data_IF_514864270382
#
_entry.id   IF_514864270382
#
_cell.length_a   1.000
_cell.length_b   1.000
_cell.length_c   1.000
_cell.angle_alpha   90.00
_cell.angle_beta   90.00
_cell.angle_gamma   90.00
#
_symmetry.space_group_name_H-M   'P 1'
#
loop_
_entity.id
_entity.type
_entity.pdbx_description
1 polymer ?
#
# COMPACT_ATOMS: atom_id res chain seq x y z
N UNK A 1 -9.90 24.16 -25.26
CA UNK A 1 -10.19 23.06 -25.09
C UNK A 1 -8.54 22.04 -24.88
N UNK A 2 -8.57 21.15 -23.84
CA UNK A 2 -7.41 20.34 -23.79
C UNK A 2 -7.58 18.95 -24.12
N UNK A 3 -7.47 17.91 -24.61
CA UNK A 3 -7.96 16.39 -25.03
C UNK A 3 -6.72 15.89 -23.80
N UNK A 4 -7.06 15.18 -22.88
CA UNK A 4 -6.31 14.11 -22.12
C UNK A 4 -6.60 13.12 -23.00
N UNK A 5 -4.95 12.50 -23.72
CA UNK A 5 -4.99 11.05 -24.29
C UNK A 5 -4.44 9.97 -23.04
N UNK A 6 -3.97 10.36 -22.56
CA UNK A 6 -3.15 8.98 -21.41
C UNK A 6 -3.00 10.08 -19.99
N UNK A 7 -2.63 9.03 -18.93
CA UNK A 7 -2.29 8.88 -17.70
C UNK A 7 -0.66 8.38 -17.46
N UNK A 8 0.17 9.02 -16.77
CA UNK A 8 1.63 8.50 -16.54
C UNK A 8 0.83 7.45 -15.49
N UNK A 9 0.87 5.85 -15.79
CA UNK A 9 0.74 5.02 -15.19
C UNK A 9 1.54 5.12 -14.30
N UNK A 10 3.23 5.19 -14.13
CA UNK A 10 4.60 5.26 -13.24
C UNK A 10 4.02 6.30 -12.17
N UNK A 11 3.75 7.61 -12.64
CA UNK A 11 3.43 8.86 -11.33
C UNK A 11 2.25 8.08 -10.74
N UNK A 12 1.12 7.63 -11.65
CA UNK A 12 -0.11 7.27 -10.64
C UNK A 12 0.40 6.02 -9.69
N UNK A 13 1.36 5.36 -9.82
CA UNK A 13 1.57 4.33 -8.95
C UNK A 13 2.42 5.06 -7.76
N UNK A 14 3.15 5.58 -7.94
CA UNK A 14 4.35 6.19 -6.96
C UNK A 14 3.12 7.54 -5.89
N UNK A 15 1.98 7.57 -6.21
CA UNK A 15 0.89 8.37 -5.47
C UNK A 15 0.67 7.59 -4.87
N UNK A 16 -0.26 6.80 -5.63
CA UNK A 16 -1.12 5.23 -4.51
C UNK A 16 0.21 4.58 -3.65
N UNK A 17 1.18 4.23 -4.44
CA UNK A 17 2.37 3.81 -3.46
C UNK A 17 2.34 4.24 -2.29
N UNK A 18 2.85 5.68 -2.28
CA UNK A 18 2.80 6.58 -1.14
C UNK A 18 1.59 6.54 -0.19
N UNK A 19 0.68 6.70 -0.58
CA UNK A 19 -0.62 6.59 0.05
C UNK A 19 -1.28 5.07 1.06
N UNK A 20 -0.65 4.01 0.04
CA UNK A 20 -0.43 2.77 0.80
C UNK A 20 0.50 2.54 1.76
N UNK A 21 1.47 3.12 1.41
CA UNK A 21 2.18 3.19 2.53
C UNK A 21 2.22 3.88 3.56
N UNK A 22 1.30 4.96 3.63
CA UNK A 22 0.88 5.77 4.62
C UNK A 22 -0.29 4.78 5.92
N UNK A 23 -0.79 4.03 4.99
CA UNK A 23 -1.75 2.91 5.33
C UNK A 23 -1.26 2.12 6.12
N UNK A 24 0.21 1.35 5.77
CA UNK A 24 1.07 0.55 6.16
C UNK A 24 2.05 1.10 7.57
N UNK A 25 2.43 2.12 7.59
CA UNK A 25 2.41 3.07 8.90
C UNK A 25 1.42 2.94 10.09
N UNK A 26 -0.18 3.08 9.77
CA UNK A 26 -1.52 2.98 10.46
C UNK A 26 -1.38 1.58 10.99
N UNK A 27 -1.02 0.66 10.05
CA UNK A 27 -1.45 -0.46 10.08
C UNK A 27 -0.22 -1.16 11.34
N UNK A 28 0.88 -0.76 10.63
CA UNK A 28 1.91 -1.57 11.40
C UNK A 28 2.53 -0.82 12.54
N UNK A 29 1.86 0.22 13.11
CA UNK A 29 2.42 0.74 14.44
C UNK A 29 1.00 -0.15 15.13
N UNK A 30 -0.11 -0.17 14.93
CA UNK A 30 -1.19 -0.26 15.53
C UNK A 30 -0.57 -2.25 15.72
N UNK A 31 -0.56 -2.78 14.78
CA UNK A 31 -0.02 -4.55 15.12
C UNK A 31 1.12 -4.59 16.01
N UNK A 32 2.09 -3.65 16.01
CA UNK A 32 3.53 -3.15 16.67
C UNK A 32 2.93 -3.03 17.98
N UNK A 33 2.14 -1.76 18.46
CA UNK A 33 1.55 -1.73 19.79
C UNK A 33 0.72 -2.80 20.16
N UNK A 34 -0.10 -3.05 19.58
CA UNK A 34 -1.01 -4.31 20.10
C UNK A 34 0.25 -6.14 20.18
N UNK A 35 1.41 -6.26 19.60
CA UNK A 35 2.13 -6.93 19.58
C UNK A 35 2.98 -6.48 21.10
N UNK A 36 3.25 -5.34 21.95
CA UNK A 36 3.75 -4.82 22.77
C UNK A 36 3.22 -5.10 24.26
N UNK A 37 1.76 -4.89 24.24
CA UNK A 37 1.06 -4.88 24.81
C UNK A 37 0.02 -6.67 25.32
N UNK A 38 0.16 -7.27 24.45
CA UNK A 38 -0.49 -8.07 24.39
C UNK A 38 0.82 -9.33 25.10
N UNK A 39 1.39 -9.05 24.87
CA UNK A 39 2.64 -10.11 25.60
C UNK A 39 3.08 -11.47 25.71
N UNK A 40 1.71 -12.28 25.11
CA UNK A 40 1.83 -13.49 25.51
C UNK A 40 1.61 -14.72 24.46
N UNK A 41 2.81 -15.68 24.69
CA UNK A 41 2.64 -16.56 23.44
C UNK A 41 1.36 -17.22 23.01
N UNK A 42 0.13 -16.68 23.73
CA UNK A 42 -1.13 -17.17 23.23
C UNK A 42 -2.02 -16.22 21.60
N UNK A 43 -1.19 -15.09 21.47
CA UNK A 43 -1.88 -14.53 20.81
C UNK A 43 -1.30 -14.96 19.39
N UNK A 44 0.15 -15.14 19.25
CA UNK A 44 0.59 -16.02 18.05
C UNK A 44 0.30 -17.14 17.35
N UNK A 45 -1.16 -17.81 17.77
CA UNK A 45 -2.01 -18.61 17.16
C UNK A 45 -3.00 -18.47 16.02
N UNK A 46 -3.43 -16.74 16.33
CA UNK A 46 -4.14 -16.21 15.51
C UNK A 46 -3.54 -15.72 14.04
N UNK A 47 -2.69 -15.45 14.24
CA UNK A 47 -1.34 -15.04 12.96
C UNK A 47 -0.16 -15.95 12.65
N UNK A 48 -0.82 -16.23 11.63
CA UNK A 48 -0.10 -17.82 11.26
C UNK A 48 1.43 -18.52 11.91
N UNK A 49 1.70 -19.39 12.10
CA UNK A 49 2.86 -20.25 12.80
C UNK A 49 4.34 -19.86 12.20
N UNK A 50 4.39 -19.14 11.19
CA UNK A 50 5.27 -18.98 10.28
C UNK A 50 5.98 -17.61 10.93
N UNK A 51 5.99 -16.58 11.60
CA UNK A 51 6.38 -15.66 12.30
C UNK A 51 7.05 -15.84 13.71
N UNK A 52 7.50 -16.38 14.23
CA UNK A 52 8.20 -16.54 15.58
C UNK A 52 8.69 -15.04 16.14
N UNK A 53 7.34 -13.88 16.45
CA UNK A 53 7.67 -12.26 16.41
C UNK A 53 7.90 -12.30 18.23
N UNK A 54 7.51 -13.31 18.38
CA UNK A 54 7.07 -13.30 20.63
C UNK A 54 8.75 -13.55 20.96
N UNK A 55 9.76 -13.72 20.01
CA UNK A 55 11.07 -13.78 20.93
C UNK A 55 11.98 -12.63 19.88
N UNK A 56 11.14 -11.72 19.86
CA UNK A 56 11.96 -10.82 19.01
C UNK A 56 11.79 -8.73 20.18
N UNK A 57 10.78 -9.05 20.61
CA UNK A 57 10.08 -7.79 21.45
C UNK A 57 10.73 -6.73 20.66
N UNK A 58 10.87 -5.31 21.24
CA UNK A 58 10.65 -4.47 20.37
C UNK A 58 11.62 -4.34 18.83
N UNK A 59 12.30 -5.19 18.83
CA UNK A 59 12.94 -5.11 17.75
C UNK A 59 11.63 -5.90 16.46
N UNK A 60 11.08 -6.64 16.80
CA UNK A 60 9.97 -7.45 16.07
C UNK A 60 8.61 -6.70 15.82
N UNK A 61 8.46 -5.73 16.59
CA UNK A 61 7.40 -4.98 16.42
C UNK A 61 8.05 -3.70 15.55
N UNK A 62 9.52 -2.82 15.39
CA UNK A 62 9.43 -2.04 14.28
C UNK A 62 10.11 -3.28 12.93
N UNK A 63 10.14 -4.88 13.03
CA UNK A 63 10.59 -4.91 11.99
C UNK A 63 8.67 -5.48 11.06
N UNK A 64 7.90 -5.68 12.18
CA UNK A 64 6.80 -5.74 11.63
C UNK A 64 6.44 -4.08 10.77
N UNK A 65 6.29 -3.14 11.53
CA UNK A 65 6.14 -1.69 10.75
C UNK A 65 6.81 -1.48 9.18
N UNK A 66 7.86 -1.53 9.54
CA UNK A 66 8.56 -1.37 8.53
C UNK A 66 8.25 -2.59 7.06
N UNK A 67 8.27 -3.92 7.61
CA UNK A 67 7.71 -4.73 6.95
C UNK A 67 6.12 -4.38 6.06
N UNK A 68 5.25 -3.78 7.03
CA UNK A 68 4.10 -3.49 6.49
C UNK A 68 4.07 -2.44 6.09
N UNK A 69 4.87 -1.06 6.25
CA UNK A 69 5.32 -0.12 4.91
C UNK A 69 5.32 -0.40 3.72
N UNK A 70 6.68 -1.68 3.62
CA UNK A 70 7.02 -1.71 2.44
C UNK A 70 5.99 -2.64 1.46
N UNK A 71 5.09 -3.37 1.91
CA UNK A 71 4.13 -4.52 1.19
C UNK A 71 2.91 -3.51 1.47
N UNK A 72 2.12 -2.92 1.98
CA UNK A 72 1.14 -1.59 1.48
C UNK A 72 1.79 -0.89 0.84
N UNK A 73 2.74 -0.53 0.35
CA UNK A 73 3.00 0.79 -0.25
C UNK A 73 3.54 0.26 -1.72
N UNK A 74 4.36 -1.17 -1.74
CA UNK A 74 4.16 -1.90 -2.99
C UNK A 74 2.89 -2.50 -3.68
N UNK A 75 1.86 -2.80 -2.66
CA UNK A 75 0.76 -3.23 -3.34
C UNK A 75 0.05 -1.76 -4.08
N UNK A 76 0.06 -1.02 -3.19
CA UNK A 76 -0.13 0.23 -3.35
C UNK A 76 0.06 0.89 -5.08
N UNK A 77 1.31 0.13 -5.22
CA UNK A 77 2.44 0.80 -6.29
C UNK A 77 1.99 -0.08 -7.44
N UNK A 78 1.29 -1.09 -7.43
CA UNK A 78 1.18 -2.34 -8.10
C UNK A 78 -0.38 -2.04 -8.74
N UNK A 79 -0.77 -1.37 -8.11
CA UNK A 79 -2.23 -1.49 -7.97
C UNK A 79 -2.66 0.09 -8.39
N UNK A 80 -1.78 0.48 -8.51
CA UNK A 80 -1.23 2.07 -9.19
C UNK A 80 -1.52 1.74 -10.96
N UNK A 81 -0.04 0.77 -10.91
CA UNK A 81 0.03 0.55 -12.49
C UNK A 81 -1.07 0.09 -13.19
N UNK A 82 -1.83 -0.60 -12.75
CA UNK A 82 -2.98 -1.50 -13.00
C UNK A 82 -4.16 -0.55 -13.31
N UNK A 83 -4.52 0.44 -12.51
CA UNK A 83 -5.13 1.18 -12.72
C UNK A 83 -5.05 2.30 -13.74
N UNK A 84 -3.91 2.59 -13.84
CA UNK A 84 -3.21 3.71 -14.59
C UNK A 84 -3.78 2.90 -16.33
N UNK A 85 -2.93 1.61 -16.46
CA UNK A 85 -3.22 0.96 -17.71
C UNK A 85 -4.49 0.86 -18.27
N UNK A 86 -5.68 0.80 -17.70
CA UNK A 86 -6.86 0.37 -17.21
C UNK A 86 -7.53 1.99 -17.65
N UNK A 87 -7.18 2.75 -16.97
CA UNK A 87 -7.42 4.30 -17.84
C UNK A 87 -7.19 4.60 -18.98
N UNK A 88 -5.60 4.34 -19.34
CA UNK A 88 -5.20 4.58 -20.89
C UNK A 88 -6.31 3.54 -21.70
N UNK A 89 -6.42 2.32 -21.68
CA UNK A 89 -6.89 2.11 -22.21
C UNK A 89 -8.58 2.12 -22.71
N UNK A 90 -8.90 2.17 -21.58
CA UNK A 90 -10.35 3.15 -21.72
C UNK A 90 -10.15 4.45 -22.09
N UNK A 91 -9.46 5.41 -22.12
CA UNK A 91 -9.34 6.79 -23.19
C UNK A 91 -8.57 6.61 -24.17
N UNK A 92 -8.20 5.24 -24.93
CA UNK A 92 -8.28 4.91 -26.06
C UNK A 92 -9.50 4.22 -26.74
N UNK A 93 -10.06 3.56 -25.92
CA UNK A 93 -11.87 3.47 -26.51
C UNK A 93 -12.52 4.33 -26.82
N UNK A 94 -12.33 5.56 -25.21
CA UNK A 94 -13.41 6.88 -25.64
C UNK A 94 -12.62 7.69 -26.40
N UNK A 95 -11.58 7.80 -27.10
CA UNK A 95 -11.16 9.01 -28.05
C UNK A 95 -10.42 9.72 -27.38
N UNK A 96 -10.39 10.05 -25.50
CA UNK A 96 -9.73 10.75 -24.71
C UNK A 96 -11.02 11.62 -24.07
N UNK A 97 -10.38 12.63 -22.73
CA UNK A 97 -11.13 13.20 -22.50
C UNK A 97 -11.14 14.62 -22.38
N UNK A 98 -12.04 15.60 -22.75
CA UNK A 98 -12.04 16.96 -23.51
C UNK A 98 -12.17 17.90 -21.81
N UNK A 99 -11.28 18.26 -21.64
CA UNK A 99 -11.29 19.22 -20.45
C UNK A 99 -11.31 20.58 -21.03
N UNK A 100 -12.08 20.97 -20.55
CA UNK A 100 -11.88 22.89 -20.38
C UNK A 100 -11.55 23.28 -19.21
N UNK A 101 -9.88 23.79 -19.71
CA UNK A 101 -9.69 24.52 -18.59
C UNK A 101 -9.71 26.08 -18.93
N UNK A 102 -10.57 26.60 -17.84
CA UNK A 102 -11.12 28.15 -17.70
C UNK A 102 -9.73 28.86 -16.92
#
# INVERSE_FOLDING_TARGET
MTVIRGVGAISLGKCLGAFYALIGITVGTLTSMAVLLLGSPRTYSMIGKGLHLGELGLGGGLLLMVGAVIVYGLAGFVVGLITGALVNLALRLGGGVELELE
#
